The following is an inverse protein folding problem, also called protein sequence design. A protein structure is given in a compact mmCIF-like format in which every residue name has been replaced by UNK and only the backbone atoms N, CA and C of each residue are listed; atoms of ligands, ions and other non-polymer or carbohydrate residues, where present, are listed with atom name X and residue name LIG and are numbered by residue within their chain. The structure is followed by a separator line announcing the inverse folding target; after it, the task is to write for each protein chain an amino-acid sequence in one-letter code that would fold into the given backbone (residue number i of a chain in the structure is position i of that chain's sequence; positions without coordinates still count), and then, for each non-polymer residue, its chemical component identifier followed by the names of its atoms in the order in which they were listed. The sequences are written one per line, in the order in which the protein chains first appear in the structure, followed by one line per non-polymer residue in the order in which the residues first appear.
data_IF_092306892685
#
_entry.id   IF_092306892685
#
_cell.length_a   1.000
_cell.length_b   1.000
_cell.length_c   1.000
_cell.angle_alpha   90.00
_cell.angle_beta   90.00
_cell.angle_gamma   90.00
#
_symmetry.space_group_name_H-M   'P 1'
#
loop_
_entity.id
_entity.type
_entity.pdbx_description
1 polymer ?
#
# COMPACT_ATOMS: atom_id res chain seq x y z
N UNK A 1 2.88 20.55 -20.83
CA UNK A 1 2.23 19.05 -20.61
C UNK A 1 1.20 18.63 -21.24
N UNK A 2 1.68 18.13 -22.42
CA UNK A 2 0.22 17.80 -23.38
C UNK A 2 -0.84 17.11 -23.66
N UNK A 3 -2.03 16.99 -23.30
CA UNK A 3 -3.08 16.73 -22.94
C UNK A 3 -3.38 15.56 -24.45
N UNK A 4 -2.78 14.14 -24.26
CA UNK A 4 -2.86 13.08 -24.82
C UNK A 4 -4.41 12.37 -24.87
N UNK A 5 -5.21 12.82 -25.42
CA UNK A 5 -6.37 11.71 -25.73
C UNK A 5 -7.16 11.11 -24.69
N UNK A 6 -7.82 12.01 -23.82
CA UNK A 6 -8.31 11.28 -23.26
C UNK A 6 -9.84 11.21 -23.92
N UNK A 7 -10.68 9.68 -24.46
CA UNK A 7 -11.99 10.01 -25.17
C UNK A 7 -12.70 10.15 -24.07
N UNK A 8 -13.59 11.21 -24.72
CA UNK A 8 -14.52 11.56 -23.26
C UNK A 8 -15.75 10.70 -23.51
N UNK A 9 -15.69 9.56 -22.76
CA UNK A 9 -16.38 8.54 -22.06
C UNK A 9 -17.50 9.27 -21.64
N UNK A 10 -18.57 10.04 -21.64
CA UNK A 10 -19.02 11.29 -21.55
C UNK A 10 -20.56 10.18 -20.48
N UNK A 11 -20.33 9.00 -19.95
CA UNK A 11 -21.32 8.55 -19.40
C UNK A 11 -20.34 8.40 -17.61
N UNK A 12 -21.04 9.16 -16.92
CA UNK A 12 -21.25 8.67 -15.41
C UNK A 12 -20.35 8.59 -14.64
N UNK A 13 -19.79 9.57 -14.46
CA UNK A 13 -18.42 10.24 -13.46
C UNK A 13 -18.97 9.79 -11.69
N UNK A 14 -20.56 9.74 -11.76
CA UNK A 14 -21.14 9.47 -10.29
C UNK A 14 -21.06 7.46 -10.47
N UNK A 15 -21.32 7.15 -12.16
CA UNK A 15 -21.53 5.28 -12.00
C UNK A 15 -20.16 4.69 -11.66
N UNK A 16 -19.16 5.39 -12.14
CA UNK A 16 -17.73 5.11 -12.38
C UNK A 16 -17.36 4.59 -10.82
N UNK A 17 -17.85 6.11 -9.64
CA UNK A 17 -17.75 6.16 -8.74
C UNK A 17 -18.55 4.78 -7.32
N UNK A 18 -19.61 4.51 -7.94
CA UNK A 18 -20.72 3.70 -7.43
C UNK A 18 -19.97 2.41 -7.51
N UNK A 19 -19.89 1.91 -8.97
CA UNK A 19 -18.58 0.88 -9.19
C UNK A 19 -17.35 1.01 -8.30
N UNK A 20 -16.74 1.70 -8.04
CA UNK A 20 -15.34 1.53 -7.54
C UNK A 20 -15.76 1.35 -6.00
N UNK A 21 -17.02 2.05 -5.09
CA UNK A 21 -17.36 2.22 -3.92
C UNK A 21 -17.70 0.27 -4.00
N UNK A 22 -18.48 -0.61 -4.83
CA UNK A 22 -18.89 -1.63 -5.01
C UNK A 22 -17.82 -2.58 -5.16
N UNK A 23 -16.72 -1.88 -5.53
CA UNK A 23 -15.75 -3.28 -6.05
C UNK A 23 -14.71 -3.21 -4.33
N UNK A 24 -14.49 -2.23 -4.12
CA UNK A 24 -13.95 -2.04 -2.76
C UNK A 24 -14.39 -2.82 -1.35
N UNK A 25 -16.08 -3.06 -1.25
CA UNK A 25 -16.82 -3.11 -0.08
C UNK A 25 -17.04 -4.79 -0.93
N UNK A 26 -16.63 -4.91 -2.22
CA UNK A 26 -16.91 -6.21 -2.67
C UNK A 26 -15.14 -7.13 -1.99
N UNK A 27 -14.14 -6.30 -2.25
CA UNK A 27 -13.12 -6.82 -1.51
C UNK A 27 -12.86 -7.16 -0.32
N UNK A 28 -13.52 -6.20 0.76
CA UNK A 28 -13.13 -5.95 2.00
C UNK A 28 -14.39 -7.31 2.56
N UNK A 29 -15.21 -7.37 1.94
CA UNK A 29 -16.28 -8.35 1.96
C UNK A 29 -15.30 -9.84 2.12
N UNK A 30 -14.46 -10.00 1.32
CA UNK A 30 -13.78 -11.29 0.40
C UNK A 30 -12.79 -11.16 1.87
N UNK A 31 -12.46 -10.05 2.49
CA UNK A 31 -11.13 -10.47 3.51
C UNK A 31 -11.92 -10.62 4.87
N UNK A 32 -13.30 -10.24 4.84
CA UNK A 32 -13.82 -10.26 5.95
C UNK A 32 -14.44 -12.17 6.02
N UNK A 33 -15.34 -12.20 4.83
CA UNK A 33 -15.21 -13.70 5.11
C UNK A 33 -14.63 -14.90 5.14
N UNK A 34 -13.19 -13.94 4.19
CA UNK A 34 -11.75 -15.65 4.69
C UNK A 34 -11.60 -15.32 5.90
N UNK A 35 -11.28 -13.85 6.49
CA UNK A 35 -11.12 -14.64 8.00
C UNK A 35 -11.64 -15.28 8.76
N UNK A 36 -13.14 -15.00 8.86
CA UNK A 36 -14.34 -15.63 9.24
C UNK A 36 -14.05 -17.06 8.96
N UNK A 37 -13.68 -17.07 8.18
CA UNK A 37 -13.73 -19.12 7.99
C UNK A 37 -12.28 -19.93 8.22
N UNK A 38 -11.00 -18.84 8.68
CA UNK A 38 -9.91 -19.08 9.18
C UNK A 38 -9.81 -18.72 10.52
N UNK A 39 -10.78 -18.21 11.27
CA UNK A 39 -10.67 -18.13 12.55
C UNK A 39 -9.95 -19.20 13.69
N UNK A 40 -10.12 -20.56 13.33
CA UNK A 40 -9.86 -21.57 14.02
C UNK A 40 -8.33 -21.77 13.75
N UNK A 41 -8.11 -21.67 12.36
CA UNK A 41 -6.68 -21.46 11.82
C UNK A 41 -5.20 -20.87 12.38
N UNK A 42 -4.76 -21.16 13.89
CA UNK A 42 -4.03 -20.87 14.55
C UNK A 42 -2.63 -21.23 14.71
N UNK A 43 -2.39 -21.19 12.83
CA UNK A 43 -0.92 -21.13 12.57
C UNK A 43 -0.32 -20.15 11.76
N UNK A 44 1.09 -20.20 11.89
CA UNK A 44 1.70 -18.95 11.73
C UNK A 44 1.41 -18.48 10.07
N UNK A 45 1.01 -19.38 9.07
CA UNK A 45 0.18 -19.50 7.87
C UNK A 45 -1.12 -19.48 7.70
N UNK A 46 -1.72 -18.68 8.52
CA UNK A 46 -2.58 -18.43 8.75
C UNK A 46 -3.14 -17.46 7.88
N UNK A 47 -2.37 -15.92 8.20
CA UNK A 47 -2.86 -14.45 7.86
C UNK A 47 -1.60 -14.67 6.18
N UNK A 48 -0.84 -15.31 6.13
CA UNK A 48 -0.45 -15.69 4.84
C UNK A 48 -1.51 -16.43 3.66
N UNK A 49 -2.31 -17.28 4.33
CA UNK A 49 -3.13 -17.82 3.39
C UNK A 49 -4.08 -16.68 2.86
N UNK A 50 -4.65 -16.21 3.62
CA UNK A 50 -5.72 -15.64 4.03
C UNK A 50 -5.24 -14.22 3.06
N UNK A 51 -4.30 -13.68 3.14
CA UNK A 51 -3.85 -12.70 1.80
C UNK A 51 -3.69 -13.22 0.37
N UNK A 52 -3.31 -14.02 0.66
CA UNK A 52 -3.13 -15.03 -0.55
C UNK A 52 -4.59 -14.93 -1.41
N UNK A 53 -5.54 -15.59 -0.46
CA UNK A 53 -6.73 -16.04 -1.07
C UNK A 53 -7.33 -14.78 -1.02
N UNK A 54 -7.10 -13.71 -0.21
CA UNK A 54 -7.77 -11.93 -0.67
C UNK A 54 -6.96 -11.20 -1.34
N UNK A 55 -5.31 -11.66 -1.75
CA UNK A 55 -5.19 -10.85 -3.23
C UNK A 55 -5.47 -11.60 -4.50
N UNK A 56 -5.50 -12.93 -4.45
CA UNK A 56 -6.01 -13.89 -6.01
C UNK A 56 -7.79 -13.21 -6.10
N UNK A 57 -8.49 -13.24 -5.41
CA UNK A 57 -9.85 -13.09 -5.44
C UNK A 57 -10.04 -11.73 -5.80
N UNK A 58 -9.14 -10.55 -5.38
CA UNK A 58 -9.50 -9.05 -5.51
C UNK A 58 -8.99 -8.92 -6.93
N UNK A 59 -7.92 -9.80 -7.65
CA UNK A 59 -7.66 -10.19 -8.90
C UNK A 59 -8.21 -10.74 -9.33
N UNK A 60 -9.21 -11.47 -8.92
CA UNK A 60 -9.88 -12.26 -10.16
C UNK A 60 -11.12 -11.48 -10.49
N UNK A 61 -12.15 -10.81 -9.34
CA UNK A 61 -12.71 -9.56 -9.52
C UNK A 61 -12.47 -8.38 -10.06
N UNK A 62 -11.19 -7.83 -9.80
CA UNK A 62 -10.84 -6.76 -11.05
C UNK A 62 -11.07 -7.27 -12.73
N UNK A 63 -10.65 -8.45 -13.28
CA UNK A 63 -11.26 -8.85 -14.64
C UNK A 63 -12.98 -8.20 -14.86
N UNK A 64 -14.30 -8.80 -14.64
CA UNK A 64 -15.43 -8.32 -14.77
C UNK A 64 -15.36 -6.84 -14.85
N UNK A 65 -14.74 -6.27 -13.39
CA UNK A 65 -15.16 -4.90 -12.84
C UNK A 65 -14.48 -3.73 -14.36
N UNK A 66 -13.30 -4.30 -14.70
CA UNK A 66 -12.64 -3.95 -15.75
C UNK A 66 -13.30 -4.11 -17.29
N UNK A 67 -13.53 -5.47 -17.31
CA UNK A 67 -15.29 -5.82 -18.76
C UNK A 67 -16.02 -4.41 -18.85
N UNK A 68 -16.57 -4.42 -17.32
CA UNK A 68 -17.60 -3.43 -16.89
C UNK A 68 -17.60 -1.90 -17.42
N UNK A 69 -16.11 -1.72 -17.35
CA UNK A 69 -15.70 -0.29 -17.53
C UNK A 69 -15.21 -0.03 -18.72
N UNK A 70 -15.11 -1.43 -19.45
CA UNK A 70 -14.36 -1.33 -21.03
C UNK A 70 -13.26 -1.03 -21.09
N UNK A 71 -12.18 -1.81 -19.91
CA UNK A 71 -10.97 -1.17 -19.55
C UNK A 71 -10.36 -2.90 -20.03
N UNK A 72 -9.20 -2.73 -19.94
CA UNK A 72 -7.69 -3.72 -20.94
C UNK A 72 -7.63 -3.91 -18.94
N UNK A 73 -7.15 -4.93 -18.68
CA UNK A 73 -6.00 -5.11 -17.86
C UNK A 73 -4.68 -4.47 -18.47
N UNK A 74 -4.07 -4.30 -18.81
CA UNK A 74 -3.04 -3.33 -19.51
C UNK A 74 -3.46 -1.86 -19.26
N UNK A 75 -4.52 -1.44 -19.13
CA UNK A 75 -4.44 -0.16 -18.80
C UNK A 75 -4.75 0.22 -17.10
N UNK A 76 -5.09 -0.99 -16.55
CA UNK A 76 -5.13 -1.18 -14.78
C UNK A 76 -3.75 -1.01 -14.34
N UNK A 77 -2.76 -1.59 -15.59
CA UNK A 77 -1.30 -1.81 -14.73
C UNK A 77 -1.33 -2.81 -13.57
N UNK A 78 -2.01 -4.12 -13.64
CA UNK A 78 -2.06 -4.97 -12.90
C UNK A 78 -1.33 -6.19 -13.62
N UNK A 79 -1.09 -6.56 -15.22
CA UNK A 79 -0.36 -7.13 -15.98
C UNK A 79 1.11 -7.34 -15.68
N UNK A 80 1.63 -8.28 -15.49
CA UNK A 80 2.93 -8.75 -15.68
C UNK A 80 3.52 -8.61 -16.74
N UNK A 81 4.97 -8.00 -16.72
CA UNK A 81 5.76 -8.26 -18.01
C UNK A 81 7.16 -7.68 -17.55
N UNK A 82 7.60 -8.07 -18.59
CA UNK A 82 9.73 -7.24 -18.68
C UNK A 82 9.74 -6.46 -17.90
N UNK A 83 9.64 -5.18 -17.63
CA UNK A 83 9.50 -3.71 -16.87
C UNK A 83 9.38 -4.43 -15.17
N UNK A 84 8.30 -5.39 -15.05
CA UNK A 84 8.01 -5.51 -13.62
C UNK A 84 9.09 -5.48 -12.50
N UNK A 85 9.74 -6.35 -12.63
CA UNK A 85 10.94 -6.49 -11.84
C UNK A 85 11.33 -5.14 -11.60
N UNK A 86 12.14 -4.42 -12.36
CA UNK A 86 13.12 -3.38 -13.14
C UNK A 86 12.23 -2.01 -12.29
N UNK A 87 10.81 -2.60 -12.00
CA UNK A 87 9.58 -1.03 -10.94
C UNK A 87 9.49 -1.62 -9.94
N UNK A 88 9.76 -2.82 -9.24
CA UNK A 88 9.11 -3.66 -7.92
C UNK A 88 10.38 -3.04 -7.35
N UNK A 89 11.51 -3.58 -7.57
CA UNK A 89 12.65 -3.96 -6.69
C UNK A 89 12.87 -2.44 -6.79
N UNK A 90 13.11 -1.42 -7.79
CA UNK A 90 13.22 0.00 -6.75
C UNK A 90 12.45 0.70 -6.49
N UNK A 91 11.35 0.36 -6.07
CA UNK A 91 9.88 0.71 -5.23
C UNK A 91 10.36 0.01 -3.44
N UNK A 92 10.89 -1.09 -3.72
CA UNK A 92 11.01 -1.68 -2.69
C UNK A 92 12.43 -1.21 -2.06
N UNK A 93 13.44 -1.02 -2.85
CA UNK A 93 15.06 -0.20 -1.81
C UNK A 93 14.06 1.46 -1.57
N UNK A 94 13.53 1.75 -2.45
CA UNK A 94 12.59 3.48 -1.65
C UNK A 94 11.95 2.89 -0.56
N UNK A 95 11.19 2.14 -0.67
CA UNK A 95 10.33 1.64 1.12
C UNK A 95 11.05 1.64 1.82
N UNK A 96 12.36 0.58 1.62
CA UNK A 96 13.08 0.39 3.03
C UNK A 96 14.09 1.90 3.36
N UNK A 97 14.40 2.59 2.30
CA UNK A 97 14.98 3.59 2.72
C UNK A 97 14.03 4.54 3.08
N UNK A 98 12.63 4.98 3.08
CA UNK A 98 11.31 5.24 3.45
C UNK A 98 11.93 5.02 5.34
N UNK A 99 11.61 3.71 5.17
CA UNK A 99 11.45 3.02 6.26
C UNK A 99 12.56 3.20 7.93
N UNK A 100 13.37 3.01 7.12
CA UNK A 100 14.87 3.69 7.91
C UNK A 100 15.17 4.88 8.03
N UNK A 101 14.76 5.47 6.99
CA UNK A 101 14.49 7.20 7.84
C UNK A 101 13.69 7.19 8.99
N UNK A 102 12.64 6.93 8.91
CA UNK A 102 11.51 7.01 9.61
C UNK A 102 12.17 6.37 11.25
N UNK A 103 12.39 5.08 11.24
CA UNK A 103 13.48 4.47 12.15
C UNK A 103 14.26 5.59 12.62
N UNK A 104 15.21 6.32 12.07
CA UNK A 104 16.30 7.12 12.40
C UNK A 104 16.15 8.52 12.89
N UNK A 105 14.44 8.97 12.91
CA UNK A 105 14.30 9.80 13.36
C UNK A 105 13.39 9.20 14.98
N UNK A 106 13.00 8.69 14.69
CA UNK A 106 11.98 7.63 16.23
C UNK A 106 13.53 7.58 16.91
N UNK A 107 14.72 6.87 16.36
CA UNK A 107 15.86 6.54 17.27
C UNK A 107 15.91 8.13 18.13
N UNK A 108 16.23 8.96 17.18
CA UNK A 108 16.86 10.80 17.51
C UNK A 108 15.62 11.38 18.64
N UNK A 109 14.00 11.13 18.19
CA UNK A 109 13.32 11.80 18.96
C UNK A 109 12.32 11.45 19.88
N UNK A 110 12.38 9.84 19.07
CA UNK A 110 11.27 9.30 20.45
C UNK A 110 11.66 8.65 21.46
N UNK A 111 12.54 8.91 22.31
CA UNK A 111 13.07 8.02 23.38
C UNK A 111 13.12 6.75 23.39
N UNK A 112 13.49 5.94 22.71
CA UNK A 112 13.39 4.68 22.49
C UNK A 112 14.76 3.92 22.03
N UNK A 113 15.03 2.87 22.54
CA UNK A 113 15.93 1.73 21.99
C UNK A 113 15.43 0.44 21.66
N UNK A 114 16.41 -0.18 21.05
CA UNK A 114 16.11 -1.29 20.27
C UNK A 114 16.71 -2.42 20.92
N UNK A 115 15.95 -3.17 21.79
CA UNK A 115 15.94 -4.69 21.81
C UNK A 115 15.84 -6.05 21.05
N UNK A 116 17.06 -6.56 20.60
CA UNK A 116 17.18 -7.43 19.45
C UNK A 116 16.53 -9.28 20.13
N UNK A 117 15.59 -9.32 19.40
CA UNK A 117 14.89 -10.33 19.20
C UNK A 117 15.24 -10.99 18.68
N UNK A 118 15.85 -12.42 19.50
CA UNK A 118 16.00 -14.06 18.58
C UNK A 118 14.56 -14.49 17.83
N UNK A 119 14.65 -14.53 16.43
CA UNK A 119 13.70 -15.26 15.43
C UNK A 119 14.37 -15.91 14.49
N UNK A 120 14.03 -16.78 13.79
CA UNK A 120 14.78 -18.19 13.05
C UNK A 120 14.18 -17.30 11.66
N UNK A 121 15.57 -18.01 10.72
CA UNK A 121 15.47 -17.28 9.25
C UNK A 121 14.58 -17.76 8.63
N UNK A 122 13.22 -18.72 9.46
CA UNK A 122 12.05 -19.19 8.46
C UNK A 122 10.88 -18.28 8.87
N UNK A 123 10.85 -17.70 10.35
CA UNK A 123 9.91 -16.58 11.09
C UNK A 123 10.26 -15.36 10.02
N UNK A 124 11.66 -15.18 9.65
CA UNK A 124 11.55 -13.74 8.92
C UNK A 124 11.28 -13.75 7.64
N UNK A 125 11.33 -14.94 6.09
CA UNK A 125 11.34 -15.22 5.22
C UNK A 125 9.58 -15.24 5.18
N UNK A 126 8.86 -15.85 6.17
CA UNK A 126 7.31 -16.05 6.52
C UNK A 126 6.98 -14.61 6.36
N UNK A 127 7.50 -13.98 7.58
CA UNK A 127 6.94 -12.25 7.24
C UNK A 127 7.08 -11.34 6.46
N UNK A 128 8.37 -11.35 5.43
CA UNK A 128 8.59 -11.03 4.27
C UNK A 128 7.65 -11.20 3.52
N UNK A 129 7.31 -12.69 3.18
CA UNK A 129 6.23 -13.28 2.07
C UNK A 129 4.60 -12.75 2.62
N UNK A 130 4.19 -12.58 4.01
CA UNK A 130 3.15 -12.23 4.09
C UNK A 130 2.97 -10.58 3.64
N UNK A 131 3.95 -9.65 4.49
CA UNK A 131 3.92 -8.19 4.01
C UNK A 131 3.87 -7.78 2.54
N UNK A 132 4.94 -9.25 1.32
CA UNK A 132 4.72 -8.81 -0.10
C UNK A 132 3.66 -9.07 -0.44
N UNK A 133 2.64 -10.35 0.15
CA UNK A 133 1.35 -10.28 -0.58
C UNK A 133 0.40 -9.54 0.02
N UNK A 134 0.32 -9.29 1.36
CA UNK A 134 -0.42 -8.24 1.79
C UNK A 134 -0.44 -7.10 1.20
N UNK A 135 0.68 -6.40 0.87
CA UNK A 135 1.15 -5.47 0.01
C UNK A 135 0.25 -5.52 -1.47
N UNK A 136 0.60 -6.89 -2.22
CA UNK A 136 0.05 -7.04 -3.42
C UNK A 136 -1.39 -7.08 -3.04
N UNK A 137 -2.27 -7.18 -2.34
CA UNK A 137 -3.59 -7.45 -2.18
C UNK A 137 -4.59 -6.27 -2.38
N UNK A 138 -3.90 -5.43 -1.34
CA UNK A 138 -4.26 -3.71 -1.06
C UNK A 138 -3.85 -2.49 -2.66
N UNK A 139 -2.67 -3.43 -2.99
CA UNK A 139 -2.09 -2.43 -4.68
C UNK A 139 -3.48 -2.71 -5.77
N UNK A 140 -3.73 -4.23 -5.59
CA UNK A 140 -4.57 -4.66 -6.52
C UNK A 140 -6.11 -4.17 -6.49
N UNK A 141 -6.15 -4.35 -5.64
CA UNK A 141 -7.55 -3.30 -5.05
C UNK A 141 -7.46 -2.14 -4.84
N UNK A 142 -6.22 -1.34 -4.83
CA UNK A 142 -6.93 -0.04 -4.72
C UNK A 142 -6.04 0.77 -5.63
N UNK A 143 -4.94 0.56 -6.15
CA UNK A 143 -3.95 1.06 -7.50
C UNK A 143 -4.37 0.46 -8.76
N UNK A 144 -5.02 -0.98 -8.63
CA UNK A 144 -5.26 -1.14 -10.06
C UNK A 144 -6.70 -0.79 -10.20
N UNK A 145 -7.52 -1.33 -10.37
CA UNK A 145 -8.78 -1.35 -10.74
C UNK A 145 -9.81 0.53 -10.15
N UNK A 146 -9.68 0.55 -9.02
CA UNK A 146 -10.30 1.72 -8.50
C UNK A 146 -9.62 2.92 -8.66
N UNK A 147 -8.16 3.21 -8.44
CA UNK A 147 -7.36 4.58 -8.71
C UNK A 147 -8.04 4.39 -10.10
N UNK A 148 -7.41 3.68 -11.40
CA UNK A 148 -7.25 3.78 -12.59
C UNK A 148 -8.68 3.84 -13.18
N UNK A 149 -9.87 3.37 -13.30
CA UNK A 149 -11.33 3.67 -13.23
C UNK A 149 -11.24 5.40 -12.87
N UNK A 150 -11.04 5.63 -11.38
CA UNK A 150 -11.76 7.15 -11.42
C UNK A 150 -10.78 7.94 -12.00
N UNK A 151 -9.43 8.00 -12.11
CA UNK A 151 -8.19 8.92 -12.58
C UNK A 151 -8.53 9.50 -14.25
N UNK A 152 -9.63 7.94 -14.68
CA UNK A 152 -9.99 8.47 -16.26
C UNK A 152 -10.95 9.32 -16.14
N UNK A 153 -11.83 9.29 -15.33
CA UNK A 153 -13.18 9.89 -15.22
C UNK A 153 -13.43 11.24 -14.75
N UNK A 154 -12.38 11.26 -13.52
CA UNK A 154 -12.58 12.73 -12.45
C UNK A 154 -10.64 13.40 -12.44
N UNK A 155 -9.60 12.55 -13.33
CA UNK A 155 -8.41 13.22 -13.09
C UNK A 155 -8.11 12.58 -12.10
N UNK A 156 -6.31 12.39 -11.37
CA UNK A 156 -5.46 11.84 -11.01
C UNK A 156 -5.86 12.29 -9.69
N UNK A 157 -5.55 13.12 -9.27
CA UNK A 157 -5.70 13.87 -8.33
C UNK A 157 -7.11 13.56 -7.31
N UNK A 158 -8.04 13.71 -8.04
CA UNK A 158 -9.33 13.55 -6.97
C UNK A 158 -9.74 12.12 -6.75
N UNK A 159 -9.59 11.06 -8.59
CA UNK A 159 -9.28 9.93 -7.88
C UNK A 159 -8.20 9.19 -6.72
N UNK A 160 -7.27 9.95 -6.47
CA UNK A 160 -6.13 9.53 -5.32
C UNK A 160 -6.56 9.93 -4.31
N UNK A 161 -7.41 10.96 -3.51
CA UNK A 161 -7.86 11.83 -2.39
C UNK A 161 -8.71 10.91 -1.94
N UNK A 162 -10.10 10.68 -3.09
CA UNK A 162 -10.79 9.83 -2.75
C UNK A 162 -10.96 8.26 -2.02
N UNK A 163 -9.56 7.47 -2.73
CA UNK A 163 -9.46 6.75 -2.65
C UNK A 163 -8.08 6.65 -1.25
N UNK A 164 -7.27 7.60 -0.92
CA UNK A 164 -6.75 7.54 0.07
C UNK A 164 -7.99 7.91 1.39
N UNK A 165 -9.14 8.02 1.27
CA UNK A 165 -10.07 8.08 2.34
C UNK A 165 -10.81 6.48 2.41
N UNK A 166 -10.86 6.17 0.92
CA UNK A 166 -11.49 4.68 1.27
C UNK A 166 -10.63 4.00 2.03
N UNK A 167 -8.95 3.84 1.73
CA UNK A 167 -8.01 3.31 2.18
C UNK A 167 -8.17 3.18 3.80
N UNK A 168 -8.08 4.57 4.34
CA UNK A 168 -8.15 4.75 6.12
C UNK A 168 -9.60 4.60 6.44
N UNK A 169 -10.74 4.07 5.65
CA UNK A 169 -11.89 4.14 6.28
C UNK A 169 -12.00 2.13 6.13
N UNK A 170 -11.01 1.84 5.45
CA UNK A 170 -10.81 0.31 5.35
C UNK A 170 -10.24 -0.12 6.72
N UNK A 171 -9.04 0.77 7.22
CA UNK A 171 -8.47 0.44 7.96
C UNK A 171 -9.11 0.84 9.64
N UNK A 172 -10.15 1.87 9.68
CA UNK A 172 -10.73 2.21 10.59
C UNK A 172 -11.72 1.34 11.08
N UNK A 173 -12.15 0.34 10.16
CA UNK A 173 -13.07 -0.79 10.02
C UNK A 173 -12.36 -1.94 10.64
N UNK A 174 -10.95 -2.21 10.19
CA UNK A 174 -10.10 -3.28 10.48
C UNK A 174 -9.96 -3.23 11.81
N UNK A 175 -10.17 -2.01 12.81
CA UNK A 175 -9.45 -1.65 14.23
C UNK A 175 -8.44 -0.73 14.05
N UNK A 176 -8.47 0.22 13.63
CA UNK A 176 -7.62 1.48 14.11
C UNK A 176 -8.28 2.52 14.50
N UNK A 177 -7.36 3.41 15.32
CA UNK A 177 -8.06 4.63 15.81
C UNK A 177 -8.05 5.72 14.18
N UNK A 178 -8.92 6.58 14.61
CA UNK A 178 -9.14 7.94 13.50
C UNK A 178 -7.55 8.19 13.79
N UNK A 179 -6.85 8.88 13.91
CA UNK A 179 -5.20 9.13 13.74
C UNK A 179 -4.76 8.37 13.10
N UNK A 180 -4.59 6.61 13.49
CA UNK A 180 -4.08 5.91 13.27
C UNK A 180 -4.28 5.11 11.29
N UNK A 181 -5.40 5.83 11.09
CA UNK A 181 -6.18 5.47 9.73
C UNK A 181 -5.70 6.51 8.98
N UNK A 182 -6.75 7.87 9.40
CA UNK A 182 -5.99 9.07 8.46
C UNK A 182 -4.98 9.56 8.35
N UNK A 183 -4.22 9.86 9.85
CA UNK A 183 -2.85 10.39 9.36
C UNK A 183 -1.49 8.83 9.46
N UNK A 184 -1.74 8.00 9.67
CA UNK A 184 -1.08 6.76 9.26
C UNK A 184 -1.15 6.18 7.59
N UNK A 185 -2.34 5.61 7.81
CA UNK A 185 -2.56 4.81 6.28
C UNK A 185 -3.01 5.54 5.57
N UNK A 186 -3.77 6.34 5.33
CA UNK A 186 -4.17 7.81 4.55
C UNK A 186 -2.79 8.39 3.90
N UNK A 187 -2.23 8.82 4.79
CA UNK A 187 -0.85 9.34 4.50
C UNK A 187 -0.14 8.88 3.60
N UNK A 188 -0.03 7.51 4.10
CA UNK A 188 0.92 6.49 3.03
C UNK A 188 0.13 5.73 1.94
N UNK A 189 -1.12 5.53 1.78
CA UNK A 189 -1.98 5.55 0.47
C UNK A 189 -1.07 6.75 -0.70
N UNK A 190 -1.09 7.56 0.05
CA UNK A 190 -0.71 8.92 -1.01
C UNK A 190 0.66 8.62 -2.02
N UNK A 191 1.42 7.86 -1.05
CA UNK A 191 2.10 8.09 -1.55
C UNK A 191 2.52 6.56 -2.47
N UNK A 192 1.76 5.60 -2.15
CA UNK A 192 1.81 4.49 -3.15
C UNK A 192 1.09 4.80 -4.22
N UNK A 193 -0.21 5.43 -4.20
CA UNK A 193 -1.06 6.07 -5.51
C UNK A 193 -0.05 6.78 -6.44
N UNK A 194 0.81 7.81 -5.88
CA UNK A 194 1.54 8.40 -6.55
C UNK A 194 2.74 7.65 -7.43
N UNK A 195 3.35 6.58 -6.82
CA UNK A 195 3.99 5.57 -7.55
C UNK A 195 3.28 4.72 -8.53
N UNK A 196 2.13 4.52 -8.03
CA UNK A 196 1.20 3.83 -9.08
C UNK A 196 0.97 4.91 -10.39
N UNK A 197 0.17 6.29 -10.29
CA UNK A 197 0.61 7.02 -11.16
C UNK A 197 1.33 7.25 -11.83
N UNK A 198 2.68 7.57 -11.34
CA UNK A 198 4.15 7.50 -12.21
C UNK A 198 4.19 6.50 -12.84
N UNK A 199 4.46 5.11 -12.50
CA UNK A 199 5.31 4.37 -13.42
C UNK A 199 3.71 3.50 -13.93
N UNK A 200 2.32 3.93 -13.98
CA UNK A 200 1.66 3.43 -15.02
C UNK A 200 1.00 1.83 -14.66
N UNK A 201 1.75 1.61 -12.90
CA UNK A 201 1.20 -0.02 -12.93
C UNK A 201 1.72 0.07 -11.27
N UNK A 202 1.24 -1.28 -10.87
CA UNK A 202 0.99 -1.39 -9.55
C UNK A 202 2.30 -2.08 -9.07
N UNK A 203 3.46 -2.56 -9.99
CA UNK A 203 4.35 -3.28 -9.65
C UNK A 203 5.58 -2.41 -8.72
N UNK A 204 6.14 -1.23 -8.81
CA UNK A 204 6.86 0.09 -7.93
C UNK A 204 5.72 -0.19 -6.78
N UNK A 205 4.58 0.34 -6.46
CA UNK A 205 3.90 0.46 -5.31
C UNK A 205 3.56 -0.90 -4.12
N UNK A 206 3.71 -1.68 -5.13
CA UNK A 206 4.08 -3.36 -4.11
C UNK A 206 5.21 -3.25 -3.79
N UNK A 207 6.17 -3.29 -4.49
CA UNK A 207 7.30 -3.22 -3.36
C UNK A 207 7.63 -2.27 -2.34
N UNK A 208 7.30 -1.02 -2.75
CA UNK A 208 7.46 -0.09 -2.11
C UNK A 208 6.43 -0.41 -0.56
N UNK A 209 5.26 -0.55 -0.91
CA UNK A 209 4.99 -1.05 0.67
C UNK A 209 4.83 -1.88 0.78
N UNK A 210 5.13 -3.02 0.66
CA UNK A 210 5.65 -4.63 1.10
C UNK A 210 7.14 -4.14 1.96
N UNK A 211 8.31 -3.28 1.39
CA UNK A 211 9.28 -2.74 2.04
C UNK A 211 9.30 -1.79 3.12
N UNK A 212 8.36 -1.30 2.90
CA UNK A 212 7.60 -0.20 3.76
C UNK A 212 7.26 -1.10 4.84
N UNK A 213 5.93 -1.72 5.09
CA UNK A 213 5.81 -3.43 6.17
C UNK A 213 6.63 -3.74 6.77
N UNK A 214 7.76 -4.57 6.10
CA UNK A 214 8.57 -5.69 6.60
C UNK A 214 9.51 -4.65 6.94
N UNK A 215 10.05 -3.71 6.72
CA UNK A 215 11.20 -2.65 7.65
C UNK A 215 10.36 -2.09 8.56
N UNK A 216 9.19 -1.47 8.74
CA UNK A 216 8.09 -1.38 10.00
C UNK A 216 8.40 -2.43 10.88
N UNK A 217 8.13 -3.74 10.80
CA UNK A 217 7.90 -4.85 11.58
C UNK A 217 9.51 -5.04 11.93
N UNK A 218 10.81 -5.45 10.80
CA UNK A 218 12.15 -5.37 11.43
C UNK A 218 12.13 -4.81 12.24
N UNK A 219 11.75 -3.02 12.17
CA UNK A 219 12.67 -2.16 13.43
C UNK A 219 11.70 -2.43 14.58
N UNK A 220 10.66 -3.30 14.88
CA UNK A 220 9.84 -3.49 16.40
C UNK A 220 8.90 -1.62 16.18
N UNK A 221 8.23 -1.46 14.89
CA UNK A 221 7.66 -0.31 14.77
C UNK A 221 6.31 -0.61 14.29
N UNK A 222 5.91 -2.28 14.98
CA UNK A 222 4.51 -3.04 14.97
C UNK A 222 3.91 -3.25 15.53
N UNK A 223 2.71 -3.58 16.16
CA UNK A 223 2.44 -4.35 17.33
C UNK A 223 2.60 -5.33 17.60
N UNK A 224 3.41 -6.30 16.82
CA UNK A 224 4.25 -7.52 16.76
C UNK A 224 5.38 -7.55 16.94
N UNK A 225 6.03 -8.43 17.88
CA UNK A 225 7.72 -8.51 17.73
C UNK A 225 7.99 -8.89 16.23
N UNK A 226 9.37 -8.12 15.65
CA UNK A 226 9.97 -8.40 15.30
C UNK A 226 11.56 -8.39 15.21
N UNK A 227 12.58 -8.35 14.61
CA UNK A 227 13.84 -8.67 14.30
C UNK A 227 14.20 -7.52 15.45
N UNK A 228 13.92 -6.20 15.71
CA UNK A 228 13.70 -5.61 17.23
C UNK A 228 12.76 -5.29 18.02
N UNK A 229 12.52 -5.18 18.84
CA UNK A 229 11.54 -4.46 19.66
C UNK A 229 11.82 -3.49 20.42
N UNK A 230 10.86 -2.30 20.25
CA UNK A 230 10.93 -0.85 20.87
C UNK A 230 10.74 -1.07 21.97
N UNK A 231 11.68 -0.27 22.88
CA UNK A 231 11.67 -0.11 24.43
C UNK A 231 11.39 1.36 24.71
N UNK A 232 10.44 1.66 25.16
CA UNK A 232 10.40 3.38 25.13
C UNK A 232 11.29 3.92 26.63
N UNK A 233 11.54 4.70 26.36
CA UNK A 233 12.17 5.30 28.08
C UNK A 233 10.88 5.74 28.96
N UNK A 234 11.29 5.49 30.34
CA UNK A 234 10.20 5.73 31.50
C UNK A 234 10.27 7.34 31.68
N UNK A 235 8.83 7.44 31.20
CA UNK A 235 8.24 8.56 31.06
C UNK A 235 7.92 9.19 29.89
N UNK A 236 8.15 8.50 28.74
CA UNK A 236 7.60 9.27 27.34
C UNK A 236 6.75 8.37 27.04
N UNK A 237 6.16 7.21 26.97
CA UNK A 237 4.92 6.43 26.87
C UNK A 237 4.15 7.01 26.24
N UNK A 238 3.99 8.40 26.55
CA UNK A 238 2.26 8.69 25.93
C UNK A 238 2.92 9.61 25.13
N UNK A 239 4.18 10.24 24.84
CA UNK A 239 4.97 11.02 23.99
C UNK A 239 5.17 10.42 22.65
N UNK A 240 5.58 9.25 23.21
CA UNK A 240 6.61 8.61 22.17
C UNK A 240 5.65 8.33 20.81
N UNK A 241 3.83 7.43 21.55
CA UNK A 241 3.28 7.40 19.92
C UNK A 241 3.23 8.98 19.09
N UNK A 242 3.00 9.68 19.91
CA UNK A 242 2.25 11.34 18.55
C UNK A 242 4.16 11.85 18.40
N UNK A 243 5.38 11.49 18.83
CA UNK A 243 6.46 11.72 18.09
C UNK A 243 6.69 10.78 17.15
N UNK A 244 6.24 9.02 17.10
CA UNK A 244 6.52 8.58 16.26
C UNK A 244 6.00 8.60 14.77
N UNK A 245 4.24 9.49 15.15
CA UNK A 245 3.22 9.93 14.28
C UNK A 245 3.54 11.31 13.71
N UNK A 246 4.42 11.85 14.16
CA UNK A 246 5.32 13.13 13.69
C UNK A 246 6.26 12.94 12.41
N UNK A 247 7.21 11.99 12.75
CA UNK A 247 8.26 11.53 12.58
C UNK A 247 7.77 11.05 10.80
N UNK A 248 6.59 10.07 11.18
CA UNK A 248 6.39 8.83 9.84
C UNK A 248 5.70 10.09 9.14
N UNK A 249 4.78 11.23 9.72
CA UNK A 249 4.37 12.25 8.62
C UNK A 249 5.44 13.19 8.13
N UNK A 250 6.69 13.51 8.71
CA UNK A 250 7.49 14.47 7.97
C UNK A 250 8.30 13.15 6.69
N UNK A 251 8.69 12.06 7.13
CA UNK A 251 9.15 11.13 6.01
C UNK A 251 8.40 10.66 4.85
N UNK A 252 6.82 10.80 5.09
CA UNK A 252 5.78 10.69 4.26
C UNK A 252 5.15 11.79 3.21
N UNK A 253 5.41 13.23 3.80
CA UNK A 253 5.47 14.22 3.60
C UNK A 253 6.97 14.21 2.35
N UNK A 254 8.03 14.05 2.79
CA UNK A 254 9.09 14.26 1.65
C UNK A 254 8.96 12.56 0.88
N UNK A 255 8.53 11.75 0.84
CA UNK A 255 8.34 10.80 -0.18
C UNK A 255 7.25 11.10 -1.12
N UNK A 256 6.34 12.14 -0.62
CA UNK A 256 5.02 12.90 -1.65
C UNK A 256 5.76 13.67 -2.32
N UNK A 257 6.57 14.38 -1.64
CA UNK A 257 7.15 15.54 -2.28
C UNK A 257 8.12 14.99 -3.28
N UNK A 258 8.90 13.85 -3.19
CA UNK A 258 10.02 13.38 -3.81
C UNK A 258 8.82 12.73 -5.15
N UNK A 259 8.05 11.85 -4.95
CA UNK A 259 7.54 11.64 -6.00
C UNK A 259 6.52 12.08 -6.87
N UNK A 260 6.45 13.22 -6.57
CA UNK A 260 5.36 14.56 -6.95
C UNK A 260 6.12 15.01 -8.24
N UNK A 261 7.70 15.50 -7.67
CA UNK A 261 8.55 16.40 -8.04
C UNK A 261 9.44 16.15 -9.46
N UNK A 262 9.88 14.36 -8.41
CA UNK A 262 10.87 13.78 -9.80
C UNK A 262 10.04 13.08 -11.20
N UNK A 263 10.42 13.49 -12.30
CA UNK A 263 9.84 12.90 -13.68
C UNK A 263 10.25 11.70 -13.18
N UNK A 264 9.92 11.15 -13.63
CA UNK A 264 10.12 9.36 -13.83
C UNK A 264 10.68 9.84 -15.45
N UNK A 265 11.68 10.14 -16.24
CA UNK A 265 12.22 10.31 -16.93
C UNK A 265 12.83 9.07 -17.73
N UNK A 266 12.84 8.03 -17.10
CA UNK A 266 14.00 6.58 -17.21
C UNK A 266 12.80 5.31 -17.31
N UNK A 267 12.59 4.77 -17.26
CA UNK A 267 11.38 3.67 -17.32
C UNK A 267 10.24 3.70 -18.63
N UNK A 268 10.70 4.97 -19.54
CA UNK A 268 9.74 4.59 -20.97
C UNK A 268 11.08 4.18 -22.24
N UNK A 269 12.30 3.96 -21.35
CA UNK A 269 13.27 3.37 -23.04
C UNK A 269 13.37 2.23 -22.54
N UNK A 270 12.95 1.22 -21.84
CA UNK A 270 12.76 -0.04 -21.69
C UNK A 270 11.79 -0.64 -21.58
N UNK A 271 10.41 0.03 -21.94
CA UNK A 271 9.15 -0.48 -22.70
C UNK A 271 8.93 -0.24 -24.25
N UNK A 272 10.26 -0.11 -24.79
CA UNK A 272 10.45 0.16 -26.18
C UNK A 272 11.05 -1.15 -27.02
N UNK A 273 11.34 -2.14 -26.39
CA UNK A 273 12.15 -2.99 -27.18
C UNK A 273 11.08 -4.80 -26.76
#
# INVERSE_FOLDING_TARGET
MKRTVYNKITDGRIKTLLRVLLFCMLCALILVTGSASLKNWKNSWADLSLSAFAATASFLLTIPFAKWEKLSLGQLGVVPGKATLGRMLPGFFIGLLIAGLHLSLVLTFGHISLINTTLSFSSVALSFLLYLILAAREEITFRGYALRSLSYKIGPWKAQIILAIIFALEHMAGGFTWQQAFFGSGVGALVFGLAALRTKGIAMPIGLHAAWNFGQWCFGLKNIPGIWQVSVSKGFEEKNEQITMICYLIVMGLAIAAFYLYPLRTLSKAAKV
#
